data_IF_130594082512
#
_entry.id   IF_130594082512
#
_cell.length_a   1.000
_cell.length_b   1.000
_cell.length_c   1.000
_cell.angle_alpha   90.00
_cell.angle_beta   90.00
_cell.angle_gamma   90.00
#
_symmetry.space_group_name_H-M   'P 1'
#
loop_
_entity.id
_entity.type
_entity.pdbx_description
1 polymer ?
#
# COMPACT_ATOMS: atom_id res chain seq x y z
N UNK A 1 8.16 -19.99 4.71
CA UNK A 1 7.22 -18.56 5.29
C UNK A 1 7.84 -17.47 3.86
N UNK A 2 6.72 -16.53 3.90
CA UNK A 2 6.99 -15.39 2.87
C UNK A 2 7.51 -14.77 3.38
N UNK A 3 9.19 -14.13 3.12
CA UNK A 3 9.86 -13.38 3.76
C UNK A 3 9.39 -11.29 4.04
N UNK A 4 8.98 -11.10 4.80
CA UNK A 4 8.32 -9.21 5.09
C UNK A 4 9.68 -8.87 4.75
N UNK A 5 10.19 -7.45 3.72
CA UNK A 5 11.10 -7.35 3.66
C UNK A 5 10.55 -5.56 4.38
N UNK A 6 11.53 -5.26 4.79
CA UNK A 6 11.66 -3.59 5.50
C UNK A 6 12.19 -2.63 4.18
N UNK A 7 11.09 -1.98 4.08
CA UNK A 7 11.35 -0.67 3.03
C UNK A 7 11.56 0.52 3.50
N UNK A 8 11.76 1.09 4.66
CA UNK A 8 11.95 2.18 5.63
C UNK A 8 12.92 2.79 5.03
N UNK A 9 13.31 3.91 4.89
CA UNK A 9 14.42 4.64 4.39
C UNK A 9 15.51 4.20 5.93
N UNK A 10 15.20 4.69 7.09
CA UNK A 10 15.77 4.22 8.05
C UNK A 10 15.79 2.71 8.43
N UNK A 11 15.35 1.43 7.77
CA UNK A 11 15.61 0.28 8.24
C UNK A 11 15.11 -0.29 9.84
N UNK A 12 14.20 0.89 10.10
CA UNK A 12 13.69 0.92 11.34
C UNK A 12 12.45 0.07 11.63
N UNK A 13 11.95 -1.01 10.92
CA UNK A 13 10.95 -2.10 10.52
C UNK A 13 9.29 -1.62 10.62
N UNK A 14 9.24 0.07 10.55
CA UNK A 14 8.12 0.70 10.47
C UNK A 14 6.95 0.40 9.63
N UNK A 15 7.70 -0.40 8.48
CA UNK A 15 6.78 -0.51 6.67
C UNK A 15 7.43 -2.15 6.44
N UNK A 16 6.99 -2.74 7.07
CA UNK A 16 7.07 -3.70 6.46
C UNK A 16 6.36 -4.49 5.53
N UNK A 17 6.41 -5.14 3.68
CA UNK A 17 6.41 -5.27 2.90
C UNK A 17 6.29 -7.15 2.50
N UNK A 18 5.11 -7.56 1.72
CA UNK A 18 5.10 -8.53 1.30
C UNK A 18 4.18 -8.90 -0.11
N UNK A 19 4.97 -9.11 -1.41
CA UNK A 19 4.27 -8.95 -2.59
C UNK A 19 3.67 -10.83 -2.00
N UNK A 20 2.23 -10.83 -2.06
CA UNK A 20 1.15 -11.37 -2.73
C UNK A 20 1.16 -11.66 -3.81
N UNK A 21 1.35 -11.15 -4.94
CA UNK A 21 1.07 -11.72 -6.49
C UNK A 21 2.26 -10.73 -6.94
N UNK A 22 2.91 -10.75 -7.86
CA UNK A 22 3.85 -9.61 -8.44
C UNK A 22 3.15 -9.13 -9.88
N UNK A 23 3.06 -7.94 -10.14
CA UNK A 23 3.22 -7.37 -10.83
C UNK A 23 3.39 -7.29 -12.35
N UNK A 24 2.84 -6.38 -13.57
CA UNK A 24 3.58 -6.60 -14.67
C UNK A 24 4.37 -5.41 -15.03
N UNK A 25 5.66 -5.67 -15.91
CA UNK A 25 6.18 -4.50 -16.27
C UNK A 25 7.66 -4.37 -15.18
N UNK A 26 8.37 -3.14 -15.49
CA UNK A 26 9.45 -2.81 -15.10
C UNK A 26 9.21 -0.83 -14.32
N UNK A 27 7.89 -0.76 -14.32
CA UNK A 27 7.97 1.18 -14.32
C UNK A 27 6.63 1.25 -13.00
N UNK A 28 7.70 1.86 -11.90
CA UNK A 28 6.84 2.27 -10.71
C UNK A 28 6.57 3.52 -10.88
N UNK A 29 5.18 3.78 -9.89
CA UNK A 29 5.02 5.09 -10.28
C UNK A 29 5.42 6.45 -9.66
N UNK A 30 5.79 7.56 -9.90
CA UNK A 30 6.84 8.22 -9.28
C UNK A 30 5.67 9.30 -8.39
N UNK A 31 6.26 10.27 -7.40
CA UNK A 31 5.82 10.92 -7.30
C UNK A 31 5.31 12.31 -7.90
N UNK A 32 3.97 12.46 -7.72
CA UNK A 32 2.99 13.07 -8.39
C UNK A 32 2.11 12.64 -8.73
N UNK A 33 1.96 11.44 -9.47
CA UNK A 33 1.89 10.50 -10.31
C UNK A 33 -0.08 10.18 -9.80
N UNK A 34 -0.68 10.17 -10.38
CA UNK A 34 -1.99 9.85 -9.91
C UNK A 34 -2.29 8.65 -10.16
N UNK A 35 -2.56 7.75 -8.89
CA UNK A 35 -2.37 6.21 -8.99
C UNK A 35 -3.55 5.80 -8.58
N UNK A 36 -4.26 5.14 -8.76
CA UNK A 36 -5.52 4.10 -8.46
C UNK A 36 -5.61 2.40 -8.01
N UNK A 37 -6.01 2.49 -6.67
CA UNK A 37 -5.90 0.92 -6.32
C UNK A 37 -7.29 0.10 -5.23
N UNK A 38 -7.06 -0.77 -5.10
CA UNK A 38 -7.93 -1.47 -4.66
C UNK A 38 -7.34 -2.09 -3.15
N UNK A 39 -7.74 -0.95 -1.85
CA UNK A 39 -7.46 -1.40 -0.53
C UNK A 39 -8.21 -2.28 0.22
N UNK A 40 -7.53 -3.13 1.44
CA UNK A 40 -8.29 -3.36 2.47
C UNK A 40 -7.36 -3.21 3.72
N UNK A 41 -7.27 -2.62 4.78
CA UNK A 41 -6.89 -2.25 6.04
C UNK A 41 -7.99 -2.61 6.93
N UNK A 42 -6.84 -3.63 7.75
CA UNK A 42 -7.16 -4.88 8.92
C UNK A 42 -6.29 -4.00 10.32
N UNK A 43 -6.89 -3.87 11.79
CA UNK A 43 -5.93 -3.66 12.61
C UNK A 43 -4.77 -5.54 12.70
N UNK A 44 -4.10 -5.62 13.59
CA UNK A 44 -3.85 -6.72 14.42
C UNK A 44 -4.17 -7.80 14.44
N UNK A 45 -5.14 -8.10 15.33
CA UNK A 45 -6.44 -8.69 15.48
C UNK A 45 -6.86 -9.10 14.56
N UNK A 46 -6.92 -8.41 13.02
CA UNK A 46 -7.67 -8.82 12.05
C UNK A 46 -9.03 -8.08 11.69
N UNK A 47 -9.61 -7.11 12.36
CA UNK A 47 -10.65 -6.49 12.75
C UNK A 47 -10.26 -5.53 10.98
N UNK A 48 -11.57 -5.72 10.23
CA UNK A 48 -10.99 -4.84 9.46
C UNK A 48 -12.11 -3.45 9.66
N UNK A 49 -11.20 -2.40 9.35
CA UNK A 49 -11.92 -1.27 9.62
C UNK A 49 -12.17 -0.15 8.20
N UNK A 50 -11.62 -0.87 7.02
CA UNK A 50 -11.55 0.01 5.82
C UNK A 50 -11.31 -0.87 4.73
N UNK A 51 -12.17 -0.71 3.51
CA UNK A 51 -12.12 -1.58 2.58
C UNK A 51 -12.80 -0.84 1.26
N UNK A 52 -12.09 -0.41 0.26
CA UNK A 52 -12.49 0.19 -1.54
C UNK A 52 -13.31 -0.58 -2.21
N UNK A 53 -12.93 -2.41 -1.74
CA UNK A 53 -13.68 -3.49 -2.59
C UNK A 53 -15.16 -3.99 -1.46
N UNK A 54 -15.06 -3.47 -0.64
CA UNK A 54 -16.88 -3.16 -0.11
C UNK A 54 -17.37 -1.96 -0.16
N UNK A 55 -16.57 -1.02 -1.04
CA UNK A 55 -17.36 0.17 -1.99
C UNK A 55 -17.80 -0.53 -3.34
N UNK A 56 -17.01 -1.10 -3.71
CA UNK A 56 -17.04 -1.98 -5.40
C UNK A 56 -16.15 -0.76 -6.57
N UNK A 57 -15.45 0.39 -5.25
CA UNK A 57 -14.80 1.64 -5.87
C UNK A 57 -13.19 1.49 -6.08
N UNK A 58 -12.51 1.60 -6.72
CA UNK A 58 -10.85 2.17 -6.91
C UNK A 58 -11.08 3.45 -6.09
N UNK A 59 -9.57 3.58 -4.94
CA UNK A 59 -9.03 5.05 -4.40
C UNK A 59 -8.28 5.38 -5.48
N UNK A 60 -8.45 6.92 -5.78
CA UNK A 60 -7.71 7.37 -6.46
C UNK A 60 -7.07 8.63 -5.24
N UNK A 61 -5.90 8.93 -6.00
CA UNK A 61 -4.93 9.98 -5.01
C UNK A 61 -3.50 10.26 -6.06
N UNK A 62 -2.73 11.30 -5.35
CA UNK A 62 -1.32 11.80 -5.63
C UNK A 62 -0.52 11.49 -5.20
N UNK A 63 0.10 10.62 -5.64
CA UNK A 63 2.01 9.85 -4.89
C UNK A 63 2.48 11.16 -4.17
N UNK A 64 3.00 10.87 -3.19
CA UNK A 64 3.75 11.56 -2.12
C UNK A 64 3.59 13.05 -2.26
N UNK A 65 2.37 13.17 -2.48
CA UNK A 65 1.90 14.64 -2.04
C UNK A 65 1.26 14.37 -0.32
N UNK A 66 1.10 13.66 -0.08
CA UNK A 66 0.57 13.70 1.51
C UNK A 66 -0.59 13.11 1.98
N UNK A 67 -1.50 12.68 0.77
CA UNK A 67 -2.73 12.73 0.92
C UNK A 67 -3.22 11.30 1.35
N UNK A 68 -1.54 10.70 2.00
CA UNK A 68 -2.23 9.09 2.52
C UNK A 68 -0.92 9.20 3.42
N UNK A 69 -1.38 8.17 4.74
CA UNK A 69 -0.51 7.62 5.40
C UNK A 69 1.17 7.77 5.06
N UNK A 70 1.98 7.72 5.80
CA UNK A 70 3.59 7.32 5.19
C UNK A 70 3.80 6.25 5.13
N UNK A 71 3.50 5.18 5.31
CA UNK A 71 3.45 3.59 4.91
C UNK A 71 2.28 2.90 3.70
N UNK A 72 2.16 4.46 3.10
CA UNK A 72 0.88 3.91 1.78
C UNK A 72 2.40 3.95 0.68
#
# INVERSE_FOLDING_TARGET
MAEKIDITPKQDGGVLKLIKKEGQGIVKPSTGTTVKVHYVGTLEDGTKFDSSRDRGDQFTFNLGRGNVIKGW
#
